data_IF_411224827779
#
_entry.id   IF_411224827779
#
_cell.length_a   1.000
_cell.length_b   1.000
_cell.length_c   1.000
_cell.angle_alpha   90.00
_cell.angle_beta   90.00
_cell.angle_gamma   90.00
#
_symmetry.space_group_name_H-M   'P 1'
#
loop_
_entity.id
_entity.type
_entity.pdbx_description
1 polymer ?
#
# COMPACT_ATOMS: atom_id res chain seq x y z
N UNK A 1 4.53 1.70 13.80
CA UNK A 1 4.22 1.27 12.59
C UNK A 1 5.52 0.76 11.93
N UNK A 2 6.00 -0.19 11.27
CA UNK A 2 6.84 -0.77 10.87
C UNK A 2 7.65 0.03 9.56
N UNK A 3 8.51 1.10 9.78
CA UNK A 3 8.58 1.66 8.66
C UNK A 3 10.17 1.74 8.41
N UNK A 4 10.72 2.52 7.39
CA UNK A 4 12.11 2.06 7.02
C UNK A 4 13.27 2.93 7.66
N UNK A 5 12.64 3.85 8.35
CA UNK A 5 13.79 4.04 10.07
C UNK A 5 13.40 3.51 11.08
N UNK A 6 12.90 2.52 11.32
CA UNK A 6 12.66 1.61 12.59
C UNK A 6 13.70 0.51 12.28
N UNK A 7 13.91 -0.17 10.68
CA UNK A 7 15.23 -0.85 10.47
C UNK A 7 16.22 -0.07 10.47
N UNK A 8 16.26 1.07 10.00
CA UNK A 8 17.71 1.64 10.19
C UNK A 8 18.53 2.18 11.45
N UNK A 9 17.24 1.89 12.80
CA UNK A 9 17.42 2.31 13.61
C UNK A 9 18.09 0.69 14.44
N UNK A 10 17.85 0.16 13.79
CA UNK A 10 17.78 -1.55 13.92
C UNK A 10 19.38 -2.05 13.37
N UNK A 11 19.50 -1.38 12.14
CA UNK A 11 20.85 -1.81 11.46
C UNK A 11 22.37 -1.18 12.50
N UNK A 12 21.50 -0.22 13.00
CA UNK A 12 22.65 0.94 13.99
C UNK A 12 22.85 -0.01 15.19
N UNK A 13 22.21 -0.01 15.84
CA UNK A 13 22.64 -1.56 16.89
C UNK A 13 22.59 -2.78 16.72
N UNK A 14 22.17 -3.25 15.86
CA UNK A 14 23.11 -4.98 15.20
C UNK A 14 24.56 -4.50 14.76
N UNK A 15 25.07 -3.43 13.92
CA UNK A 15 25.93 -2.59 13.84
C UNK A 15 27.19 -3.10 14.66
N UNK A 16 26.55 -2.02 15.83
CA UNK A 16 27.44 -2.09 16.88
C UNK A 16 27.52 -3.53 17.36
N UNK A 17 26.34 -4.37 17.46
CA UNK A 17 26.57 -5.47 18.23
C UNK A 17 27.42 -6.84 16.85
N UNK A 18 27.61 -6.26 16.16
CA UNK A 18 28.40 -7.21 15.12
C UNK A 18 29.64 -6.82 14.97
N UNK A 19 30.15 -5.55 15.44
CA UNK A 19 31.75 -5.20 15.57
C UNK A 19 31.94 -5.66 16.86
N UNK A 20 31.11 -5.27 17.94
CA UNK A 20 31.43 -5.91 19.21
C UNK A 20 32.04 -7.59 19.11
N UNK A 21 30.96 -8.33 18.37
CA UNK A 21 31.34 -9.84 18.03
C UNK A 21 32.38 -9.98 17.06
N UNK A 22 32.82 -9.05 16.32
CA UNK A 22 33.86 -9.46 15.39
C UNK A 22 35.08 -8.88 16.40
N UNK A 23 35.17 -8.26 17.05
CA UNK A 23 36.52 -7.36 18.46
C UNK A 23 36.48 -8.75 19.11
N UNK A 24 35.13 -9.31 19.74
CA UNK A 24 35.64 -10.17 20.52
C UNK A 24 36.22 -11.89 19.66
N UNK A 25 36.01 -12.23 18.57
CA UNK A 25 36.35 -13.23 17.65
C UNK A 25 37.95 -12.85 17.52
N UNK A 26 38.25 -11.51 17.19
CA UNK A 26 39.67 -11.55 17.09
C UNK A 26 40.36 -11.46 18.51
N UNK A 27 39.85 -10.95 19.70
CA UNK A 27 40.29 -11.63 20.79
C UNK A 27 40.64 -12.94 21.23
N UNK A 28 39.60 -13.56 20.50
CA UNK A 28 39.48 -14.80 20.96
C UNK A 28 40.90 -15.82 20.47
N UNK A 29 41.31 -15.19 19.03
CA UNK A 29 41.95 -15.87 18.22
C UNK A 29 43.34 -15.35 19.20
N UNK A 30 43.76 -14.12 19.20
CA UNK A 30 44.84 -13.63 20.01
C UNK A 30 45.06 -14.52 21.33
N UNK A 31 44.01 -14.40 22.08
CA UNK A 31 44.32 -15.31 23.11
C UNK A 31 44.10 -16.49 22.76
N UNK A 32 44.35 -17.42 21.88
CA UNK A 32 44.08 -19.17 21.64
C UNK A 32 42.80 -19.67 22.16
N UNK A 33 42.08 -18.89 22.65
CA UNK A 33 40.53 -19.66 23.61
C UNK A 33 40.10 -20.93 22.49
N UNK A 34 39.81 -21.94 23.36
CA UNK A 34 39.61 -23.36 22.89
C UNK A 34 38.30 -23.38 22.00
N UNK A 35 37.53 -22.47 22.18
CA UNK A 35 36.26 -22.07 21.69
C UNK A 35 36.17 -21.31 20.25
N UNK A 36 37.29 -20.33 20.49
CA UNK A 36 37.64 -19.12 18.83
C UNK A 36 36.66 -19.85 17.93
N UNK A 37 36.30 -21.15 17.50
CA UNK A 37 35.80 -20.97 15.91
C UNK A 37 34.33 -21.09 16.32
N UNK A 38 33.64 -21.07 17.85
CA UNK A 38 32.15 -21.16 17.67
C UNK A 38 31.73 -19.41 17.61
N UNK A 39 32.69 -18.60 18.15
CA UNK A 39 32.42 -16.89 18.00
C UNK A 39 32.87 -16.28 16.36
N UNK A 40 33.41 -17.42 15.02
CA UNK A 40 33.03 -17.48 14.26
C UNK A 40 32.34 -17.24 13.45
N UNK A 41 31.22 -18.04 14.12
CA UNK A 41 29.84 -18.42 13.88
C UNK A 41 28.74 -17.28 14.36
N UNK A 42 28.99 -17.09 15.41
CA UNK A 42 28.18 -16.00 15.96
C UNK A 42 28.48 -15.01 15.07
N UNK A 43 29.86 -14.55 15.09
CA UNK A 43 29.71 -13.22 14.55
C UNK A 43 29.53 -12.88 12.66
N UNK A 44 29.33 -14.50 12.19
CA UNK A 44 29.03 -14.22 10.53
C UNK A 44 27.19 -13.65 10.81
N UNK A 45 26.92 -14.97 11.80
CA UNK A 45 24.92 -14.88 11.62
C UNK A 45 25.18 -13.30 12.08
N UNK A 46 25.75 -12.46 13.08
CA UNK A 46 25.13 -11.37 13.19
C UNK A 46 25.58 -10.38 11.77
N UNK A 47 26.32 -10.87 11.25
CA UNK A 47 27.07 -9.78 10.07
C UNK A 47 25.73 -10.16 8.86
N UNK A 48 24.76 -11.61 9.11
CA UNK A 48 23.49 -11.35 7.83
C UNK A 48 22.69 -10.77 8.12
N UNK A 49 22.65 -10.83 9.62
CA UNK A 49 21.13 -10.53 10.22
C UNK A 49 21.61 -8.64 9.95
N UNK A 50 22.66 -7.79 10.58
CA UNK A 50 22.66 -6.28 10.11
C UNK A 50 22.24 -6.10 8.53
N UNK A 51 22.80 -6.94 7.65
CA UNK A 51 23.00 -6.44 6.44
C UNK A 51 21.52 -6.93 6.26
N UNK A 52 20.70 -8.02 6.81
CA UNK A 52 19.35 -7.92 6.07
C UNK A 52 19.08 -6.93 6.73
N UNK A 53 18.89 -5.99 7.54
CA UNK A 53 17.38 -5.48 8.77
C UNK A 53 18.72 -3.66 7.58
N UNK A 54 19.51 -3.85 7.40
CA UNK A 54 20.00 -2.40 5.75
C UNK A 54 19.47 -2.43 4.76
N UNK A 55 19.58 -3.68 4.11
CA UNK A 55 18.50 -3.98 3.23
C UNK A 55 17.29 -3.69 3.00
N UNK A 56 16.54 -3.80 4.45
CA UNK A 56 14.87 -3.44 4.82
C UNK A 56 15.04 -1.69 4.78
N UNK A 57 15.78 -0.90 5.52
CA UNK A 57 16.30 -0.18 5.54
C UNK A 57 16.28 1.02 4.41
N UNK A 58 16.59 0.55 3.41
CA UNK A 58 16.71 1.50 2.00
C UNK A 58 15.21 0.93 1.11
N UNK A 59 14.79 -0.70 1.22
CA UNK A 59 13.80 -0.90 0.27
C UNK A 59 12.70 -0.45 1.22
N UNK A 60 11.63 0.35 0.53
CA UNK A 60 10.47 1.35 1.24
C UNK A 60 8.97 0.04 1.39
N UNK A 61 9.23 -0.35 2.48
CA UNK A 61 8.00 -1.42 2.89
C UNK A 61 7.17 -0.51 2.89
N UNK A 62 5.87 -0.10 2.26
CA UNK A 62 4.41 -0.09 2.79
C UNK A 62 3.72 -0.38 0.73
N UNK A 63 2.37 0.37 1.16
CA UNK A 63 1.30 0.86 -0.05
C UNK A 63 1.54 2.18 0.12
N UNK A 64 1.54 2.68 -1.87
CA UNK A 64 1.76 4.10 -1.32
C UNK A 64 0.16 4.36 -1.12
N UNK A 65 0.67 5.76 0.17
CA UNK A 65 -0.94 6.41 0.60
C UNK A 65 -0.87 7.51 -0.24
N UNK A 66 -1.92 7.61 -1.33
CA UNK A 66 -2.42 9.08 -1.81
C UNK A 66 -2.63 10.05 -0.73
N UNK A 67 -2.12 11.29 -0.20
CA UNK A 67 -3.04 12.54 0.29
C UNK A 67 -4.00 12.58 0.25
N UNK A 68 -5.32 12.65 1.13
CA UNK A 68 -6.17 12.76 0.78
C UNK A 68 -7.50 12.25 0.25
N UNK A 69 -7.31 10.39 0.06
CA UNK A 69 -8.08 9.30 0.04
C UNK A 69 -8.66 9.00 1.01
N UNK A 70 -9.99 8.77 0.66
CA UNK A 70 -11.29 8.44 1.97
C UNK A 70 -10.73 6.95 1.85
N UNK A 71 -11.13 6.05 3.04
CA UNK A 71 -11.81 4.63 3.45
C UNK A 71 -12.56 4.24 2.16
N UNK A 72 -12.55 3.11 1.23
CA UNK A 72 -13.34 2.79 0.25
C UNK A 72 -13.06 1.05 0.87
N UNK A 73 -14.53 0.11 0.59
CA UNK A 73 -14.36 -1.18 0.58
C UNK A 73 -14.61 -1.78 -0.80
N UNK A 74 -13.33 -3.13 -0.74
CA UNK A 74 -13.32 -3.33 -1.92
C UNK A 74 -14.65 -4.86 -1.86
N UNK A 75 -15.22 -5.09 -2.93
CA UNK A 75 -16.37 -5.52 -3.30
C UNK A 75 -16.09 -6.68 -4.29
N UNK A 76 -15.09 -7.53 -4.22
CA UNK A 76 -15.19 -8.50 -5.83
C UNK A 76 -16.58 -9.51 -6.13
N UNK A 77 -17.01 -8.61 -7.28
CA UNK A 77 -18.33 -9.28 -7.49
C UNK A 77 -18.74 -9.67 -8.70
N UNK A 78 -17.24 -9.59 -9.37
CA UNK A 78 -17.07 -10.39 -10.72
C UNK A 78 -15.53 -11.19 -11.39
N UNK A 79 -15.58 -12.10 -12.11
CA UNK A 79 -14.19 -12.76 -11.85
C UNK A 79 -13.14 -12.33 -12.77
N UNK A 80 -13.40 -11.54 -13.42
CA UNK A 80 -12.65 -10.93 -14.65
C UNK A 80 -11.30 -9.75 -14.08
N UNK A 81 -11.21 -9.37 -14.71
CA UNK A 81 -10.37 -8.06 -14.21
C UNK A 81 -10.72 -6.77 -14.21
N UNK A 82 -12.01 -6.90 -13.60
CA UNK A 82 -12.87 -5.83 -12.90
C UNK A 82 -13.10 -5.90 -11.56
N UNK A 83 -12.89 -4.76 -10.57
CA UNK A 83 -12.92 -4.89 -9.04
C UNK A 83 -14.05 -3.15 -9.14
N UNK A 84 -14.64 -3.85 -7.76
CA UNK A 84 -15.78 -2.59 -7.28
C UNK A 84 -15.80 -2.32 -6.49
N UNK A 85 -15.43 -1.30 -6.15
CA UNK A 85 -15.20 -0.61 -4.73
C UNK A 85 -16.67 0.56 -4.02
N UNK A 86 -16.52 0.16 -3.20
CA UNK A 86 -17.63 0.62 -2.49
C UNK A 86 -17.11 2.36 -1.56
N UNK A 87 -17.72 3.49 -1.73
CA UNK A 87 -17.11 4.52 -0.89
C UNK A 87 -18.49 4.75 -0.27
N UNK A 88 -18.07 5.30 0.91
CA UNK A 88 -18.70 5.83 1.96
C UNK A 88 -19.42 7.35 1.43
N UNK A 89 -20.19 7.90 1.97
CA UNK A 89 -21.54 9.13 1.24
C UNK A 89 -21.18 9.54 3.27
N UNK A 90 -21.56 10.98 2.87
CA UNK A 90 -20.80 12.27 1.73
C UNK A 90 -19.23 12.01 1.56
N UNK A 91 -18.92 12.40 0.25
CA UNK A 91 -17.94 12.49 -0.11
C UNK A 91 -16.95 13.47 -1.04
N UNK A 92 -15.94 14.25 -0.85
CA UNK A 92 -15.79 15.43 -1.98
C UNK A 92 -15.06 14.99 -3.12
N UNK A 93 -15.05 15.58 -4.05
CA UNK A 93 -15.02 15.49 -5.65
C UNK A 93 -13.30 15.10 -5.80
N UNK A 94 -12.42 15.98 -4.91
CA UNK A 94 -11.14 15.58 -4.69
C UNK A 94 -10.62 14.63 -3.96
N UNK A 95 -11.13 14.58 -2.87
CA UNK A 95 -11.47 13.31 -2.49
C UNK A 95 -11.63 11.66 -2.71
N UNK A 96 -12.61 12.26 -3.80
CA UNK A 96 -13.41 11.06 -4.43
C UNK A 96 -12.17 11.02 -5.74
N UNK A 97 -11.30 11.17 -6.43
CA UNK A 97 -10.37 11.47 -7.67
C UNK A 97 -9.23 10.77 -6.28
N UNK A 98 -8.36 10.98 -5.69
CA UNK A 98 -7.60 10.94 -4.72
C UNK A 98 -8.04 9.30 -4.18
N UNK A 99 -9.22 8.87 -4.10
CA UNK A 99 -9.55 7.47 -3.32
C UNK A 99 -9.37 6.78 -4.16
N UNK A 100 -10.19 7.03 -6.08
CA UNK A 100 -9.52 5.79 -7.28
C UNK A 100 -8.35 6.01 -7.05
N UNK A 101 -6.93 6.60 -7.19
CA UNK A 101 -6.12 6.61 -7.25
C UNK A 101 -5.58 5.80 -6.13
N UNK A 102 -5.94 5.99 -5.30
CA UNK A 102 -5.69 4.95 -4.40
C UNK A 102 -5.68 3.35 -4.71
N UNK A 103 -7.11 3.35 -5.11
CA UNK A 103 -7.49 1.70 -5.01
C UNK A 103 -6.84 1.22 -6.13
N UNK A 104 -6.47 2.60 -7.17
CA UNK A 104 -5.70 1.58 -8.36
C UNK A 104 -4.36 1.70 -8.15
N UNK A 105 -3.97 2.27 -7.57
CA UNK A 105 -2.64 1.55 -6.72
C UNK A 105 -2.41 0.69 -5.66
N UNK A 106 -3.11 0.55 -5.09
CA UNK A 106 -3.50 -1.01 -4.26
C UNK A 106 -3.96 -2.31 -4.96
N UNK A 107 -4.72 -2.29 -6.05
CA UNK A 107 -5.38 -3.17 -6.59
C UNK A 107 -4.54 -3.15 -8.12
N UNK A 108 -4.12 -4.96 -8.36
CA UNK A 108 -3.26 -5.60 -9.63
C UNK A 108 -3.71 -6.50 -9.96
N UNK A 109 -4.78 -6.61 -9.50
CA UNK A 109 -5.40 -8.83 -10.05
C UNK A 109 -6.19 -8.37 -11.18
N UNK A 110 -5.57 -9.72 -12.03
CA UNK A 110 -6.62 -9.82 -13.35
C UNK A 110 -7.85 -10.41 -12.79
N UNK A 111 -7.57 -10.76 -11.74
CA UNK A 111 -8.80 -12.19 -11.55
C UNK A 111 -8.72 -13.39 -12.22
N UNK A 112 -9.51 -14.48 -11.95
CA UNK A 112 -9.65 -15.58 -12.64
C UNK A 112 -9.99 -15.87 -13.96
N UNK A 113 -10.81 -14.74 -14.10
CA UNK A 113 -11.43 -15.32 -15.78
C UNK A 113 -10.43 -13.62 -16.58
N UNK A 114 -9.10 -12.89 -16.05
CA UNK A 114 -8.34 -11.75 -17.06
C UNK A 114 -7.32 -12.60 -17.58
N UNK A 115 -6.85 -13.48 -17.79
CA UNK A 115 -6.29 -14.13 -18.46
C UNK A 115 -5.90 -13.58 -19.96
N UNK A 116 -4.76 -12.97 -20.19
CA UNK A 116 -4.69 -12.42 -21.06
C UNK A 116 -5.27 -10.90 -21.47
N UNK A 117 -5.88 -10.38 -20.16
CA UNK A 117 -5.76 -9.16 -20.16
C UNK A 117 -5.06 -7.89 -19.58
N UNK A 118 -4.84 -7.19 -20.65
CA UNK A 118 -3.32 -5.94 -19.79
C UNK A 118 -4.05 -4.85 -18.89
N UNK A 119 -5.34 -4.82 -18.47
CA UNK A 119 -5.68 -3.77 -18.42
C UNK A 119 -6.83 -3.94 -17.01
N UNK A 120 -7.02 -3.80 -15.56
CA UNK A 120 -7.73 -3.61 -14.86
C UNK A 120 -8.89 -2.56 -14.57
N UNK A 121 -10.09 -2.69 -14.71
CA UNK A 121 -11.30 -1.76 -14.78
C UNK A 121 -11.65 -1.61 -13.33
N UNK A 122 -11.39 -0.22 -12.43
CA UNK A 122 -12.27 -0.41 -10.67
C UNK A 122 -13.48 0.63 -11.26
N UNK A 123 -14.53 0.17 -10.16
CA UNK A 123 -15.37 0.35 -10.67
C UNK A 123 -15.76 1.35 -9.13
N UNK A 124 -16.14 2.52 -9.09
CA UNK A 124 -16.62 3.33 -7.98
C UNK A 124 -18.04 3.12 -7.48
N UNK A 125 -18.45 3.07 -6.68
CA UNK A 125 -19.97 2.50 -6.34
C UNK A 125 -20.57 3.06 -5.05
N UNK A 126 -21.68 3.55 -4.90
CA UNK A 126 -22.32 4.32 -3.79
C UNK A 126 -23.45 3.16 -3.34
N UNK A 127 -23.10 2.69 -1.77
CA UNK A 127 -25.03 2.54 -1.86
C UNK A 127 -25.45 3.07 -0.71
N UNK A 128 -26.77 3.56 -1.76
CA UNK A 128 -28.10 4.26 -1.06
C UNK A 128 -28.86 3.35 -0.39
N UNK A 129 -29.98 4.13 0.63
CA UNK A 129 -30.74 3.13 1.33
C UNK A 129 -31.91 4.26 0.80
N UNK A 130 -32.75 4.58 -0.26
CA UNK A 130 -33.92 4.87 -0.75
C UNK A 130 -35.35 4.81 0.65
N UNK A 131 -35.37 3.37 1.01
CA UNK A 131 -36.39 3.41 2.20
C UNK A 131 -36.13 1.93 2.74
N UNK A 132 -36.55 1.90 4.29
CA UNK A 132 -36.35 1.02 4.67
C UNK A 132 -36.45 -0.89 3.97
N UNK A 133 -34.98 -1.24 4.09
CA UNK A 133 -35.44 -2.93 3.75
C UNK A 133 -34.70 -2.76 2.21
N UNK A 134 -34.84 -1.48 1.45
CA UNK A 134 -34.19 -1.21 -0.06
C UNK A 134 -33.03 -0.69 -0.04
N UNK A 135 -31.78 -1.60 -0.73
CA UNK A 135 -30.71 -0.55 -0.85
C UNK A 135 -30.48 -0.84 -2.33
N UNK A 136 -29.99 0.19 -3.04
CA UNK A 136 -29.61 1.08 -4.30
C UNK A 136 -27.98 1.20 -4.28
N UNK A 137 -27.93 0.31 -5.73
CA UNK A 137 -26.18 0.59 -6.01
C UNK A 137 -26.63 1.61 -6.62
N UNK A 138 -25.29 2.44 -7.16
CA UNK A 138 -25.10 3.52 -7.90
C UNK A 138 -23.52 3.64 -8.49
N UNK A 139 -23.49 3.14 -9.67
CA UNK A 139 -21.98 3.70 -9.88
C UNK A 139 -21.84 5.24 -10.48
N UNK A 140 -20.63 5.53 -9.83
CA UNK A 140 -20.33 7.19 -9.94
C UNK A 140 -19.12 7.78 -10.60
N UNK A 141 -17.81 6.83 -10.58
CA UNK A 141 -16.66 6.30 -11.11
C UNK A 141 -15.97 5.23 -11.81
N UNK A 142 -15.20 5.49 -12.57
CA UNK A 142 -14.07 4.17 -12.84
C UNK A 142 -12.87 4.48 -12.97
N UNK A 143 -12.06 3.98 -13.03
CA UNK A 143 -10.14 3.70 -12.82
C UNK A 143 -10.51 2.60 -14.44
N UNK A 144 -9.08 3.31 -15.12
CA UNK A 144 -8.56 1.77 -15.98
C UNK A 144 -6.90 2.13 -15.56
N UNK A 145 -6.48 1.19 -15.16
CA UNK A 145 -4.73 0.78 -14.55
C UNK A 145 -4.51 -0.38 -16.09
N UNK A 146 -3.22 -0.02 -16.09
CA UNK A 146 -2.63 -1.53 -16.68
C UNK A 146 -2.44 -2.47 -15.60
N UNK A 147 -2.03 -4.09 -15.88
CA UNK A 147 -2.23 -5.32 -14.98
C UNK A 147 -0.60 -5.57 -15.30
N UNK A 148 0.60 -4.80 -16.03
CA UNK A 148 1.43 -5.25 -16.49
C UNK A 148 3.04 -4.34 -15.59
N UNK A 149 2.15 -2.86 -16.26
CA UNK A 149 2.72 -1.57 -15.26
C UNK A 149 2.64 -0.93 -13.86
N UNK A 150 3.08 -1.12 -12.72
CA UNK A 150 3.15 -1.35 -11.65
C UNK A 150 2.73 0.63 -11.10
N UNK A 151 3.64 1.58 -11.65
CA UNK A 151 3.58 2.53 -11.76
C UNK A 151 3.13 2.84 -13.44
N UNK A 152 1.56 2.86 -13.28
CA UNK A 152 1.23 3.18 -15.15
C UNK A 152 0.88 4.92 -14.83
N UNK A 153 1.80 5.55 -16.04
CA UNK A 153 1.55 6.66 -16.48
C UNK A 153 0.23 7.80 -17.00
N UNK A 154 -0.24 6.01 -17.31
CA UNK A 154 -1.48 6.39 -18.44
C UNK A 154 -3.11 5.77 -17.61
N UNK A 155 -2.83 6.20 -15.70
CA UNK A 155 -4.28 5.96 -15.96
C UNK A 155 -5.33 6.46 -16.10
N UNK A 156 -6.48 6.14 -16.48
CA UNK A 156 -7.46 6.87 -16.97
C UNK A 156 -8.55 7.16 -15.93
N UNK A 157 -9.13 7.76 -15.72
CA UNK A 157 -10.30 8.36 -14.38
C UNK A 157 -11.18 8.71 -15.45
N UNK A 158 -12.38 8.30 -15.27
CA UNK A 158 -13.67 8.71 -15.35
C UNK A 158 -14.60 8.58 -14.26
N UNK A 159 -14.90 9.99 -14.36
CA UNK A 159 -16.43 10.52 -13.04
C UNK A 159 -17.12 11.03 -13.61
N UNK A 160 -18.70 10.55 -13.40
CA UNK A 160 -20.30 10.50 -14.20
C UNK A 160 -20.27 12.07 -13.19
N UNK A 161 -20.38 12.92 -13.19
CA UNK A 161 -20.48 14.51 -12.98
C UNK A 161 -21.90 14.08 -12.41
N UNK A 162 -22.87 13.66 -13.32
CA UNK A 162 -24.60 13.79 -12.97
C UNK A 162 -24.86 12.54 -12.02
N UNK A 163 -24.01 11.82 -12.30
CA UNK A 163 -23.73 10.47 -10.70
C UNK A 163 -24.08 10.80 -9.65
N UNK A 164 -22.59 11.62 -9.50
CA UNK A 164 -22.11 12.37 -8.33
C UNK A 164 -22.27 13.50 -8.06
N UNK A 165 -23.27 14.33 -8.47
CA UNK A 165 -23.80 15.52 -7.73
C UNK A 165 -24.52 15.07 -6.73
N UNK A 166 -25.19 14.18 -6.36
CA UNK A 166 -26.16 13.77 -5.26
C UNK A 166 -25.41 13.83 -3.90
N UNK A 167 -24.40 13.29 -4.09
CA UNK A 167 -22.96 12.93 -3.10
C UNK A 167 -22.14 13.40 -3.05
N UNK A 168 -22.11 14.40 -3.09
CA UNK A 168 -20.99 15.72 -2.60
C UNK A 168 -21.31 16.82 -2.38
N UNK A 169 -20.64 16.64 -0.81
CA UNK A 169 -20.95 17.74 0.05
C UNK A 169 -20.12 18.74 -0.74
N UNK A 170 -19.96 19.73 -1.18
CA UNK A 170 -19.77 20.92 -1.93
C UNK A 170 -19.18 22.33 -0.59
N UNK A 171 -18.61 22.49 -0.09
CA UNK A 171 -17.96 23.60 0.44
C UNK A 171 -18.20 24.64 0.03
N UNK A 172 -18.84 25.08 -0.97
CA UNK A 172 -19.95 25.90 -1.53
C UNK A 172 -21.15 26.45 -0.87
N UNK A 173 -21.41 27.00 0.24
CA UNK A 173 -21.77 28.38 0.56
C UNK A 173 -20.93 28.59 1.86
N UNK A 174 -20.17 29.68 1.97
CA UNK A 174 -20.14 30.79 3.38
C UNK A 174 -20.79 31.71 2.83
N UNK A 175 -21.19 31.99 1.53
CA UNK A 175 -21.98 33.24 1.49
C UNK A 175 -23.53 33.07 0.61
N UNK A 176 -24.55 32.57 1.47
CA UNK A 176 -26.27 32.90 1.16
C UNK A 176 -26.60 32.70 2.51
N UNK A 177 -26.46 34.10 3.02
CA UNK A 177 -27.47 34.47 4.39
C UNK A 177 -28.82 35.04 3.67
#
# INVERSE_FOLDING_TARGET
>A
MITPDVFWQYCQWTGFATLACVGFTALAFIFKWGFRFRFVGISSIMGIVTFIFLVFSIIPYGRVSIVGAGRYSLVYDLSGPKAVITIPTPIHSEQLEATLLQAASDLFSPGRGGQGQGQLTIEARVITHPQPGVSKIIRIAEVKRSLTLRDDPNIEVNIDQNKVAPFIDDMSDPFLS
#
